data_IF_327081967338
#
_entry.id   IF_327081967338
#
_cell.length_a   1.000
_cell.length_b   1.000
_cell.length_c   1.000
_cell.angle_alpha   90.00
_cell.angle_beta   90.00
_cell.angle_gamma   90.00
#
_symmetry.space_group_name_H-M   'P 1'
#
loop_
_entity.id
_entity.type
_entity.pdbx_description
1 polymer ?
#
# COMPACT_ATOMS: atom_id res chain seq x y z
N UNK A 1 0.89 7.67 -11.52
CA UNK A 1 2.18 8.07 -10.59
C UNK A 1 1.81 7.11 -9.57
N UNK A 2 2.69 6.59 -8.55
CA UNK A 2 2.94 5.70 -7.53
C UNK A 2 3.94 6.81 -6.59
N UNK A 3 3.45 7.08 -5.15
CA UNK A 3 3.81 8.30 -4.28
C UNK A 3 4.13 6.89 -2.84
N UNK A 4 5.75 6.83 -2.60
CA UNK A 4 5.38 6.29 -1.06
C UNK A 4 5.33 7.46 -0.15
N UNK A 5 4.69 7.30 1.01
CA UNK A 5 4.57 8.30 1.87
C UNK A 5 5.10 7.56 3.03
N UNK A 6 5.83 8.10 3.78
CA UNK A 6 5.76 7.99 5.18
C UNK A 6 4.42 8.12 6.29
N UNK A 7 3.76 7.21 7.10
CA UNK A 7 2.69 7.00 7.83
C UNK A 7 2.51 8.83 7.83
N UNK A 8 3.32 9.56 8.75
CA UNK A 8 2.84 11.05 9.30
C UNK A 8 2.34 11.75 8.00
N UNK A 9 3.06 11.54 7.11
CA UNK A 9 2.50 12.83 6.13
C UNK A 9 1.22 12.49 5.31
N UNK A 10 0.61 11.10 5.43
CA UNK A 10 -0.67 10.22 4.82
C UNK A 10 -1.86 11.05 4.93
N UNK A 11 -2.05 11.95 6.35
CA UNK A 11 -3.15 12.98 6.50
C UNK A 11 -2.90 13.84 5.50
N UNK A 12 -1.92 14.71 5.75
CA UNK A 12 -2.16 16.30 5.08
C UNK A 12 -2.08 15.66 3.33
N UNK A 13 -0.88 15.01 3.30
CA UNK A 13 -1.47 14.41 1.58
C UNK A 13 -2.69 14.39 1.16
N UNK A 14 -3.48 13.16 1.99
CA UNK A 14 -4.97 12.84 1.71
C UNK A 14 -6.06 14.15 1.63
N UNK A 15 -5.65 15.09 2.44
CA UNK A 15 -6.53 16.46 2.95
C UNK A 15 -6.10 17.09 1.83
N UNK A 16 -4.92 17.44 1.29
CA UNK A 16 -4.53 18.07 -0.05
C UNK A 16 -4.94 17.60 -1.28
N UNK A 17 -4.76 16.64 -1.69
CA UNK A 17 -5.91 16.08 -2.44
C UNK A 17 -7.48 16.00 -2.60
N UNK A 18 -8.06 15.95 -1.02
CA UNK A 18 -9.76 16.14 -1.18
C UNK A 18 -10.13 17.69 -1.31
N UNK A 19 -8.92 18.82 -0.76
CA UNK A 19 -9.43 20.26 -1.37
C UNK A 19 -8.84 20.44 -2.72
N UNK A 20 -8.15 19.52 -3.55
CA UNK A 20 -8.01 19.87 -5.13
C UNK A 20 -8.51 18.89 -5.74
N UNK A 21 -9.09 18.16 -5.29
CA UNK A 21 -10.31 17.32 -6.20
C UNK A 21 -11.17 17.09 -5.19
N UNK A 22 -12.30 17.70 -4.97
CA UNK A 22 -13.60 17.06 -4.52
C UNK A 22 -14.40 16.20 -4.79
N UNK A 23 -15.15 15.60 -3.85
CA UNK A 23 -15.71 14.00 -4.52
C UNK A 23 -15.03 12.56 -5.04
N UNK A 24 -13.79 13.28 -4.95
CA UNK A 24 -12.33 12.02 -5.05
C UNK A 24 -12.78 10.73 -4.08
N UNK A 25 -13.03 9.76 -4.95
CA UNK A 25 -13.43 8.28 -4.50
C UNK A 25 -11.78 7.76 -3.93
N UNK A 26 -11.69 7.43 -2.59
CA UNK A 26 -10.32 6.99 -2.06
C UNK A 26 -10.57 5.70 -1.70
N UNK A 27 -10.15 4.60 -2.46
CA UNK A 27 -10.09 3.26 -1.55
C UNK A 27 -8.88 2.88 -1.16
N UNK A 28 -8.99 2.09 0.64
CA UNK A 28 -7.72 1.86 1.12
C UNK A 28 -7.70 0.51 1.12
N UNK A 29 -6.56 0.29 1.11
CA UNK A 29 -6.35 -1.41 1.50
C UNK A 29 -4.89 -1.70 2.56
N UNK A 30 -4.93 -2.60 2.78
CA UNK A 30 -3.04 -2.81 3.86
C UNK A 30 -3.09 -4.35 3.90
N UNK A 31 -1.45 -4.46 4.08
CA UNK A 31 -1.32 -5.98 3.72
C UNK A 31 0.77 -6.07 3.98
N UNK A 32 0.63 -7.03 3.82
CA UNK A 32 2.09 -7.68 4.44
C UNK A 32 2.78 -7.59 3.04
N UNK A 33 2.05 -8.06 1.83
CA UNK A 33 2.89 -8.76 0.69
C UNK A 33 4.19 -9.13 0.43
N UNK A 34 4.24 -9.85 1.41
CA UNK A 34 5.38 -10.70 1.29
C UNK A 34 5.70 -11.81 0.43
N UNK A 35 6.54 -11.91 -0.29
CA UNK A 35 6.66 -13.18 -1.37
C UNK A 35 5.68 -12.79 -2.31
N UNK A 36 5.58 -11.73 -3.37
CA UNK A 36 4.54 -11.16 -4.34
C UNK A 36 4.21 -12.49 -5.01
N UNK A 37 3.14 -12.58 -5.12
CA UNK A 37 2.33 -13.29 -6.26
C UNK A 37 1.45 -12.98 -7.07
N UNK A 38 0.80 -13.26 -7.63
CA UNK A 38 -0.28 -12.98 -8.94
C UNK A 38 -1.36 -13.01 -7.81
N UNK A 39 -1.64 -13.66 -6.92
CA UNK A 39 -3.09 -13.52 -6.31
C UNK A 39 -3.19 -11.72 -5.71
N UNK A 40 -1.74 -11.44 -5.29
CA UNK A 40 -1.59 -10.18 -4.59
C UNK A 40 -1.84 -9.01 -5.74
N UNK A 41 -1.50 -9.14 -6.68
CA UNK A 41 -1.44 -8.47 -8.19
C UNK A 41 -2.88 -8.43 -8.67
N UNK A 42 -3.51 -9.08 -8.94
CA UNK A 42 -5.00 -9.40 -9.26
C UNK A 42 -6.04 -8.64 -8.29
N UNK A 43 -5.59 -9.08 -6.92
CA UNK A 43 -6.17 -8.08 -5.71
C UNK A 43 -6.05 -6.64 -5.65
N UNK A 44 -5.41 -6.12 -5.92
CA UNK A 44 -4.86 -4.96 -6.30
C UNK A 44 -5.00 -3.92 -7.48
N UNK A 45 -4.84 -4.69 -8.37
CA UNK A 45 -5.92 -4.20 -9.91
C UNK A 45 -7.53 -3.97 -9.78
N UNK A 46 -7.96 -5.05 -9.24
CA UNK A 46 -9.41 -5.04 -8.81
C UNK A 46 -9.72 -3.67 -7.94
N UNK A 47 -9.17 -3.57 -7.16
CA UNK A 47 -8.95 -2.73 -5.66
C UNK A 47 -8.64 -1.34 -6.50
N UNK A 48 -7.94 -0.91 -7.48
CA UNK A 48 -7.92 0.01 -8.02
C UNK A 48 -8.85 0.49 -9.12
N UNK A 49 -9.71 -0.16 -9.57
CA UNK A 49 -10.82 -0.11 -10.37
C UNK A 49 -12.42 0.30 -9.24
N UNK A 50 -12.00 0.24 -8.55
CA UNK A 50 -13.18 0.69 -7.41
C UNK A 50 -13.13 2.09 -6.79
N UNK A 51 -12.22 2.91 -7.54
CA UNK A 51 -11.41 4.01 -6.89
C UNK A 51 -11.16 5.12 -7.76
N UNK A 52 -10.75 6.23 -7.56
CA UNK A 52 -9.55 7.15 -8.28
C UNK A 52 -8.04 6.96 -8.01
N UNK A 53 -7.75 7.01 -6.66
CA UNK A 53 -7.09 7.05 -6.06
C UNK A 53 -7.17 5.21 -5.07
N UNK A 54 -6.40 4.39 -5.20
CA UNK A 54 -5.60 3.36 -4.14
C UNK A 54 -4.90 3.32 -2.74
N UNK A 55 -5.02 3.50 -1.38
CA UNK A 55 -4.15 4.36 -0.41
C UNK A 55 -3.81 2.65 -0.19
N UNK A 56 -2.36 2.06 -0.44
CA UNK A 56 -2.14 0.89 0.05
C UNK A 56 -0.87 0.98 1.58
N UNK A 57 -1.61 0.64 2.70
CA UNK A 57 -1.05 0.27 4.21
C UNK A 57 0.02 -0.58 3.78
N UNK A 58 1.63 -0.44 3.70
CA UNK A 58 2.47 -1.37 3.54
C UNK A 58 2.76 -1.86 5.05
N UNK A 59 2.50 -3.43 5.78
CA UNK A 59 2.87 -3.56 6.65
C UNK A 59 4.65 -3.03 7.12
N UNK A 60 5.22 -2.83 8.03
CA UNK A 60 6.56 -2.73 8.50
C UNK A 60 7.15 -4.19 8.64
N UNK A 61 8.31 -4.47 8.82
CA UNK A 61 8.91 -5.80 9.02
C UNK A 61 8.56 -6.25 10.73
N UNK A 62 8.72 -5.67 11.23
CA UNK A 62 8.00 -5.79 12.72
C UNK A 62 7.38 -6.35 13.09
N UNK A 63 5.75 -5.02 12.28
CA UNK A 63 4.38 -5.50 12.36
C UNK A 63 4.09 -7.33 11.75
N UNK A 64 5.04 -7.40 10.91
CA UNK A 64 4.86 -8.56 9.92
C UNK A 64 5.03 -10.02 10.89
N UNK A 65 6.74 -9.81 11.67
CA UNK A 65 7.16 -10.29 12.34
C UNK A 65 6.19 -11.06 13.67
N UNK A 66 5.66 -9.79 14.02
CA UNK A 66 5.05 -9.98 15.22
C UNK A 66 3.14 -10.55 15.03
N UNK A 67 3.04 -10.29 13.96
CA UNK A 67 1.93 -11.09 13.31
C UNK A 67 1.74 -12.48 12.84
N UNK A 68 3.18 -13.13 12.39
CA UNK A 68 3.27 -14.15 11.62
C UNK A 68 4.57 -15.04 11.92
N UNK A 69 5.26 -14.69 13.15
CA UNK A 69 6.59 -15.30 13.97
C UNK A 69 7.85 -15.04 12.85
N UNK A 70 8.73 -15.65 13.23
CA UNK A 70 9.93 -15.69 12.32
C UNK A 70 9.72 -17.11 11.85
N UNK A 71 10.34 -17.25 10.34
CA UNK A 71 11.05 -15.99 9.78
C UNK A 71 10.74 -15.41 9.24
N UNK A 72 8.95 -14.81 8.98
CA UNK A 72 8.34 -13.73 8.05
C UNK A 72 8.65 -12.14 8.77
N UNK A 73 8.94 -11.42 7.57
CA UNK A 73 8.37 -11.49 6.49
C UNK A 73 10.30 -12.18 5.86
N UNK A 74 10.28 -12.83 4.85
CA UNK A 74 11.20 -13.09 3.69
C UNK A 74 11.58 -11.83 3.41
N UNK A 75 11.25 -10.97 2.84
CA UNK A 75 11.39 -9.49 1.68
C UNK A 75 10.93 -8.32 3.01
N UNK A 76 12.52 -7.53 2.96
CA UNK A 76 11.75 -6.27 3.98
C UNK A 76 11.00 -5.54 3.14
N UNK A 77 10.67 -4.80 4.02
CA UNK A 77 9.48 -3.52 3.56
C UNK A 77 10.07 -2.63 2.88
N UNK A 78 11.17 -2.01 2.79
CA UNK A 78 11.76 -1.18 1.46
C UNK A 78 11.92 -2.27 0.60
N UNK A 79 11.98 -3.35 0.05
CA UNK A 79 11.70 -3.82 -1.20
C UNK A 79 10.89 -4.33 -1.63
N UNK A 80 9.49 -4.38 -0.40
CA UNK A 80 8.38 -4.45 -0.99
C UNK A 80 7.63 -3.40 -1.36
N UNK A 81 7.77 -2.21 -0.55
CA UNK A 81 7.61 -1.33 -0.93
C UNK A 81 8.17 -0.52 -2.22
N UNK A 82 9.46 -0.59 -2.60
CA UNK A 82 9.70 0.27 -3.86
C UNK A 82 9.16 -1.43 -4.89
N UNK A 83 8.95 -2.74 -5.06
CA UNK A 83 8.30 -3.51 -6.07
C UNK A 83 6.69 -3.17 -6.32
N UNK A 84 6.10 -2.83 -4.90
CA UNK A 84 4.38 -2.48 -5.40
C UNK A 84 4.52 -1.11 -5.50
N UNK A 85 5.10 -0.19 -5.43
CA UNK A 85 5.47 1.10 -6.17
C UNK A 85 5.51 0.94 -7.89
N UNK A 86 6.04 -0.11 -8.21
CA UNK A 86 5.95 -0.24 -9.67
C UNK A 86 4.97 -1.21 -10.20
N UNK A 87 3.94 -1.16 -10.15
CA UNK A 87 3.23 -2.34 -10.25
C UNK A 87 2.15 -1.16 -11.56
N UNK A 88 1.81 -1.71 -12.35
CA UNK A 88 0.81 -1.05 -12.93
C UNK A 88 -0.40 -1.03 -13.15
#
# INVERSE_FOLDING_TARGET
MHVVLPMEEIEDFLKGLRRERPGLRIAFTNGCFDILHRGHVAYLEKARELADILVLGLNSDDSVRRLKGAPRPYIHQEDRSFILSRLE
#
